data_IF_807505702450
#
_entry.id   IF_807505702450
#
_cell.length_a   1.000
_cell.length_b   1.000
_cell.length_c   1.000
_cell.angle_alpha   90.00
_cell.angle_beta   90.00
_cell.angle_gamma   90.00
#
_symmetry.space_group_name_H-M   'P 1'
#
loop_
_entity.id
_entity.type
_entity.pdbx_description
1 polymer ?
#
# COMPACT_ATOMS: atom_id res chain seq x y z
N UNK A 1 10.90 -2.54 22.52
CA UNK A 1 10.84 -1.25 22.58
C UNK A 1 9.32 -0.33 22.54
N UNK A 2 9.44 0.86 23.01
CA UNK A 2 8.29 2.02 23.49
C UNK A 2 7.99 2.34 22.28
N UNK A 3 7.21 2.18 21.05
CA UNK A 3 6.75 2.88 20.63
C UNK A 3 5.37 3.80 20.20
N UNK A 4 5.66 5.20 20.66
CA UNK A 4 4.64 6.01 20.61
C UNK A 4 4.63 6.77 19.34
N UNK A 5 3.05 7.03 18.97
CA UNK A 5 2.57 7.44 18.40
C UNK A 5 2.03 8.49 18.82
N UNK A 6 1.74 9.89 17.89
CA UNK A 6 1.25 11.04 18.39
C UNK A 6 -0.33 11.02 17.64
N UNK A 7 -1.61 10.73 17.55
CA UNK A 7 -2.29 10.64 17.45
C UNK A 7 -3.85 11.63 17.37
N UNK A 8 -4.25 11.88 16.54
CA UNK A 8 -5.93 13.23 16.18
C UNK A 8 -6.59 11.69 16.74
N UNK A 9 -7.58 12.65 18.16
CA UNK A 9 -8.79 11.85 18.28
C UNK A 9 -9.40 11.07 17.66
N UNK A 10 -9.21 11.27 16.55
CA UNK A 10 -10.23 10.63 15.35
C UNK A 10 -9.66 9.35 14.92
N UNK A 11 -8.48 9.84 14.30
CA UNK A 11 -6.93 8.51 14.18
C UNK A 11 -7.00 7.55 15.34
N UNK A 12 -7.02 8.13 16.76
CA UNK A 12 -7.28 7.06 18.04
C UNK A 12 -8.72 6.08 17.92
N UNK A 13 -9.51 7.09 17.57
CA UNK A 13 -10.72 5.79 17.42
C UNK A 13 -10.60 5.15 16.28
N UNK A 14 -10.53 5.51 15.23
CA UNK A 14 -9.95 4.54 13.63
C UNK A 14 -9.15 3.36 14.07
N UNK A 15 -8.22 3.82 14.52
CA UNK A 15 -7.15 2.56 15.13
C UNK A 15 -7.89 1.64 16.12
N UNK A 16 -8.47 2.43 17.33
CA UNK A 16 -9.20 1.55 18.01
C UNK A 16 -10.88 0.30 17.33
N UNK A 17 -11.07 1.13 16.35
CA UNK A 17 -12.26 0.28 15.59
C UNK A 17 -11.29 -0.73 15.04
N UNK A 18 -10.82 -0.30 14.02
CA UNK A 18 -9.65 -1.05 13.15
C UNK A 18 -8.92 -2.22 14.02
N UNK A 19 -8.73 -2.53 15.31
CA UNK A 19 -8.22 -3.44 15.84
C UNK A 19 -8.87 -4.07 16.30
N UNK A 20 -10.16 -3.61 16.84
CA UNK A 20 -11.45 -4.34 17.52
C UNK A 20 -12.04 -5.77 16.09
N UNK A 21 -11.82 -4.81 15.22
CA UNK A 21 -12.24 -5.77 13.86
C UNK A 21 -11.78 -6.61 13.86
N UNK A 22 -10.81 -6.76 14.08
CA UNK A 22 -8.81 -7.47 13.63
C UNK A 22 -8.95 -8.74 14.32
N UNK A 23 -9.54 -8.54 15.28
CA UNK A 23 -9.12 -8.79 16.87
C UNK A 23 -7.51 -8.61 17.28
N UNK A 24 -6.96 -7.96 17.31
CA UNK A 24 -6.10 -7.49 17.65
C UNK A 24 -5.49 -6.28 18.68
N UNK A 25 -4.69 -6.19 19.05
CA UNK A 25 -3.87 -5.17 19.78
C UNK A 25 -3.65 -3.84 19.20
N UNK A 26 -3.82 -2.50 19.19
CA UNK A 26 -3.62 -1.53 18.76
C UNK A 26 -2.25 -1.54 18.22
N UNK A 27 -1.21 -1.86 18.53
CA UNK A 27 -0.26 -1.66 18.26
C UNK A 27 0.37 -3.11 16.99
N UNK A 28 -0.44 -4.43 17.32
CA UNK A 28 -0.47 -5.19 15.77
C UNK A 28 -1.09 -4.47 14.91
N UNK A 29 -2.06 -4.02 14.91
CA UNK A 29 -3.19 -3.33 14.23
C UNK A 29 -2.21 -2.16 13.29
N UNK A 30 -1.37 -1.15 14.30
CA UNK A 30 -0.70 -0.42 13.65
C UNK A 30 0.40 -0.88 12.58
N UNK A 31 1.52 -2.36 13.13
CA UNK A 31 2.24 -2.55 12.26
C UNK A 31 2.00 -3.44 11.36
N UNK A 32 0.55 -4.13 11.04
CA UNK A 32 0.24 -4.84 10.15
C UNK A 32 0.05 -3.62 9.17
N UNK A 33 -1.14 -2.85 9.16
CA UNK A 33 -1.43 -1.45 8.56
C UNK A 33 -0.14 -0.78 7.56
N UNK A 34 1.14 -0.71 8.22
CA UNK A 34 2.18 -0.19 7.84
C UNK A 34 2.55 -1.50 6.96
N UNK A 35 2.80 -2.41 7.21
CA UNK A 35 3.27 -3.33 6.34
C UNK A 35 2.42 -3.59 4.84
N UNK A 36 1.24 -3.75 5.28
CA UNK A 36 0.10 -3.67 4.22
C UNK A 36 0.02 -2.69 3.19
N UNK A 37 0.09 -1.15 3.95
CA UNK A 37 0.59 -0.16 3.14
C UNK A 37 1.61 0.02 1.75
N UNK A 38 2.68 -0.64 2.87
CA UNK A 38 4.16 -1.00 2.24
C UNK A 38 3.89 -1.90 0.86
N UNK A 39 3.81 -2.48 0.97
CA UNK A 39 3.22 -3.86 0.05
C UNK A 39 2.34 -3.19 -0.75
N UNK A 40 1.25 -2.79 -0.69
CA UNK A 40 0.34 -2.03 -1.37
C UNK A 40 1.42 -1.04 -2.49
N UNK A 41 2.26 -0.28 -1.82
CA UNK A 41 3.03 0.60 -2.61
C UNK A 41 3.71 -0.09 -3.36
N UNK A 42 4.90 -0.98 -2.49
CA UNK A 42 5.65 -1.79 -3.51
C UNK A 42 4.97 -2.85 -4.93
N UNK A 43 3.33 -2.98 -4.79
CA UNK A 43 2.87 -3.90 -5.54
C UNK A 43 2.52 -3.16 -7.17
N UNK A 44 1.91 -1.71 -6.78
CA UNK A 44 1.95 -0.80 -7.46
C UNK A 44 3.02 0.08 -7.94
N UNK A 45 4.18 0.41 -7.20
CA UNK A 45 5.88 0.87 -8.03
C UNK A 45 6.00 -0.62 -9.69
N UNK A 46 5.79 -2.23 -8.66
CA UNK A 46 6.33 -3.13 -9.59
C UNK A 46 5.22 -3.22 -10.74
N UNK A 47 4.31 -2.72 -10.69
CA UNK A 47 3.15 -2.49 -11.33
C UNK A 47 3.38 -1.90 -12.79
N UNK A 48 3.82 -0.36 -12.13
CA UNK A 48 4.23 1.10 -12.75
C UNK A 48 5.41 0.39 -13.64
N UNK A 49 6.35 0.12 -13.07
CA UNK A 49 7.95 0.16 -13.63
C UNK A 49 7.84 -1.40 -14.16
N UNK A 50 7.20 -2.09 -14.36
CA UNK A 50 6.89 -3.44 -15.13
C UNK A 50 6.20 -2.93 -16.67
N UNK A 51 5.13 -2.10 -16.46
CA UNK A 51 4.24 -1.30 -17.07
C UNK A 51 4.77 -0.81 -18.49
N UNK A 52 5.85 0.23 -17.32
CA UNK A 52 6.79 1.25 -18.02
C UNK A 52 7.22 0.25 -19.25
N UNK A 53 8.50 -0.85 -18.65
CA UNK A 53 9.49 -1.54 -19.33
C UNK A 53 8.67 -2.07 -20.57
N UNK A 54 7.36 -2.93 -20.46
CA UNK A 54 6.41 -3.33 -21.44
C UNK A 54 5.47 -2.94 -22.63
N UNK A 55 5.92 -1.48 -21.82
CA UNK A 55 4.89 -0.02 -23.22
C UNK A 55 6.79 0.20 -24.34
N UNK A 56 7.73 -0.01 -23.55
CA UNK A 56 8.77 1.12 -24.03
C UNK A 56 9.24 -0.51 -25.02
N UNK A 57 9.19 -1.43 -24.60
CA UNK A 57 9.75 -2.98 -25.59
C UNK A 57 8.72 -3.15 -26.85
N UNK A 58 7.48 -2.89 -26.59
CA UNK A 58 6.12 -3.37 -27.33
C UNK A 58 5.72 -1.89 -28.31
N UNK A 59 6.36 -0.46 -27.78
CA UNK A 59 5.94 0.54 -28.07
C UNK A 59 5.98 0.71 -30.11
N UNK A 60 6.79 -0.31 -30.63
CA UNK A 60 7.07 0.18 -32.06
C UNK A 60 5.69 -0.72 -32.53
N UNK A 61 5.76 -2.10 -31.85
CA UNK A 61 4.51 -3.04 -32.25
C UNK A 61 3.49 -2.59 -31.92
N UNK A 62 2.67 -1.76 -31.03
CA UNK A 62 1.53 -1.24 -30.57
C UNK A 62 1.57 -0.01 -31.65
N UNK A 63 2.42 1.04 -31.74
CA UNK A 63 2.27 1.86 -32.98
C UNK A 63 2.07 1.64 -34.23
N UNK A 64 2.33 0.57 -34.94
CA UNK A 64 2.31 -0.40 -35.73
C UNK A 64 0.91 -1.09 -35.83
N UNK A 65 0.46 -1.78 -34.88
CA UNK A 65 -1.17 -2.36 -34.79
C UNK A 65 -2.21 -1.63 -34.82
N UNK A 66 -1.30 -0.10 -34.29
CA UNK A 66 -2.75 1.24 -34.25
C UNK A 66 -3.08 2.21 -35.27
N UNK A 67 -2.75 1.36 -36.07
CA UNK A 67 -2.75 1.74 -37.53
C UNK A 67 -3.82 0.86 -38.76
#
# INVERSE_FOLDING_TARGET
MAMTLRLTPDDEQLLADLAAEQGLSRQEATVRAIREAAERRGHERTIRESSARYRQRYAELLARLGK
#
